data_IF_927204081942
#
_entry.id   IF_927204081942
#
_cell.length_a   1.000
_cell.length_b   1.000
_cell.length_c   1.000
_cell.angle_alpha   90.00
_cell.angle_beta   90.00
_cell.angle_gamma   90.00
#
_symmetry.space_group_name_H-M   'P 1'
#
loop_
_entity.id
_entity.type
_entity.pdbx_description
1 polymer ?
#
# COMPACT_ATOMS: atom_id res chain seq x y z
N UNK A 1 1.95 2.61 -7.48
CA UNK A 1 1.00 2.17 -8.06
C UNK A 1 0.85 2.12 -9.60
N UNK A 2 0.39 0.60 -10.21
CA UNK A 2 -0.16 1.26 -11.58
C UNK A 2 -1.04 1.85 -12.28
N UNK A 3 -0.90 3.04 -13.03
CA UNK A 3 -1.70 3.76 -13.04
C UNK A 3 -2.62 3.48 -14.29
N UNK A 4 -2.58 2.95 -15.59
CA UNK A 4 -2.56 2.20 -16.35
C UNK A 4 -4.54 1.44 -15.80
N UNK A 5 -4.20 0.67 -14.26
CA UNK A 5 -5.20 -0.18 -14.06
C UNK A 5 -6.31 0.67 -13.35
N UNK A 6 -5.82 2.08 -13.02
CA UNK A 6 -7.06 2.80 -12.21
C UNK A 6 -8.17 2.84 -13.23
N UNK A 7 -8.23 2.35 -14.26
CA UNK A 7 -9.39 2.35 -15.18
C UNK A 7 -10.53 1.54 -14.96
N UNK A 8 -10.04 0.19 -13.90
CA UNK A 8 -10.44 -0.86 -13.70
C UNK A 8 -11.53 -0.61 -12.33
N UNK A 9 -12.74 -0.41 -12.33
CA UNK A 9 -13.44 0.38 -10.88
C UNK A 9 -12.93 -0.06 -9.49
N UNK A 10 -12.73 -1.61 -9.61
CA UNK A 10 -12.63 -2.57 -8.83
C UNK A 10 -10.94 -2.19 -8.47
N UNK A 11 -10.25 -2.53 -9.40
CA UNK A 11 -9.16 -2.28 -8.79
C UNK A 11 -8.82 -0.86 -8.14
N UNK A 12 -9.20 0.58 -9.03
CA UNK A 12 -9.10 1.65 -8.40
C UNK A 12 -9.83 1.59 -6.59
N UNK A 13 -10.92 1.28 -6.34
CA UNK A 13 -11.08 1.15 -5.04
C UNK A 13 -10.28 0.33 -4.52
N UNK A 14 -9.81 -0.73 -4.49
CA UNK A 14 -8.93 -1.54 -3.88
C UNK A 14 -7.32 -0.82 -3.62
N UNK A 15 -7.07 0.55 -5.21
CA UNK A 15 -5.90 1.26 -4.88
C UNK A 15 -5.85 2.42 -3.86
N UNK A 16 -7.14 2.34 -4.20
CA UNK A 16 -7.24 3.72 -2.63
C UNK A 16 -7.64 3.40 -1.58
N UNK A 17 -7.96 2.13 -1.13
CA UNK A 17 -7.69 1.74 0.26
C UNK A 17 -6.82 0.94 0.59
N UNK A 18 -5.53 0.35 -0.26
CA UNK A 18 -4.31 0.51 0.14
C UNK A 18 -3.73 1.77 0.62
N UNK A 19 -3.97 2.84 -0.22
CA UNK A 19 -3.37 3.92 0.03
C UNK A 19 -3.57 4.70 1.15
N UNK A 20 -5.22 4.41 1.97
CA UNK A 20 -5.42 4.71 2.86
C UNK A 20 -4.50 4.14 3.91
N UNK A 21 -4.57 2.43 4.13
CA UNK A 21 -4.09 1.89 5.07
C UNK A 21 -2.47 2.28 5.26
N UNK A 22 -1.76 2.73 4.27
CA UNK A 22 -0.61 3.29 4.23
C UNK A 22 -0.24 4.80 5.12
N UNK A 23 -1.03 5.25 4.73
CA UNK A 23 -1.27 6.64 5.28
C UNK A 23 -2.17 7.00 6.39
N UNK A 24 -2.86 5.64 7.58
CA UNK A 24 -3.73 6.06 8.64
C UNK A 24 -2.71 6.75 9.66
N UNK A 25 -3.11 7.99 10.39
CA UNK A 25 -2.09 8.43 11.33
C UNK A 25 -1.55 7.02 12.26
N UNK A 26 -2.19 6.02 12.69
CA UNK A 26 -1.76 4.87 13.59
C UNK A 26 -0.91 4.50 13.05
N UNK A 27 -0.53 4.47 11.99
CA UNK A 27 0.75 3.63 11.58
C UNK A 27 1.76 4.35 10.47
N UNK A 28 1.78 5.96 11.37
CA UNK A 28 2.66 6.65 11.34
C UNK A 28 3.49 7.31 12.74
N UNK A 29 4.54 7.44 13.10
CA UNK A 29 5.69 6.78 12.24
C UNK A 29 5.46 5.34 11.69
N UNK A 30 6.20 4.72 10.68
CA UNK A 30 6.51 3.11 10.28
C UNK A 30 7.10 3.07 11.71
N UNK A 31 7.63 1.95 12.25
CA UNK A 31 8.19 0.81 12.77
C UNK A 31 8.93 0.05 11.99
N UNK A 32 10.02 0.75 11.76
CA UNK A 32 11.43 0.46 11.08
C UNK A 32 12.68 0.61 11.85
N UNK A 33 13.54 -0.65 11.46
CA UNK A 33 14.80 -0.65 12.22
C UNK A 33 15.41 0.63 11.52
N UNK A 34 15.91 1.53 12.90
CA UNK A 34 16.84 2.69 12.44
C UNK A 34 18.07 2.47 11.64
N UNK A 35 18.58 1.12 11.98
CA UNK A 35 20.02 0.76 11.88
C UNK A 35 20.16 0.52 9.55
N UNK A 36 18.94 0.31 9.12
CA UNK A 36 18.38 -0.49 8.48
C UNK A 36 17.96 0.51 6.93
N UNK A 37 18.31 1.74 7.09
CA UNK A 37 17.90 2.87 6.18
C UNK A 37 17.62 2.39 4.87
N UNK A 38 18.67 1.86 4.68
CA UNK A 38 18.92 1.92 2.71
C UNK A 38 17.89 0.64 2.82
N UNK A 39 17.62 -0.35 3.07
CA UNK A 39 16.88 -1.08 2.38
C UNK A 39 15.15 -0.50 2.85
N UNK A 40 15.20 -0.04 3.77
CA UNK A 40 13.31 0.46 3.64
C UNK A 40 12.85 2.04 3.45
N UNK A 41 14.16 2.77 2.53
CA UNK A 41 13.98 3.88 2.14
C UNK A 41 12.93 3.53 1.06
N UNK A 42 12.95 2.65 0.46
CA UNK A 42 12.55 2.66 -1.20
C UNK A 42 12.01 0.98 -0.71
N UNK A 43 10.15 0.89 -0.25
CA UNK A 43 9.88 -0.52 -0.28
C UNK A 43 8.45 -0.59 -0.96
N UNK A 44 8.20 -1.66 -1.75
CA UNK A 44 7.20 -2.38 -2.81
C UNK A 44 6.25 -2.69 -2.06
N UNK A 45 4.91 -2.01 -0.89
CA UNK A 45 3.83 -3.06 -0.49
C UNK A 45 3.06 -3.63 -1.49
N UNK A 46 2.73 -5.01 -1.30
CA UNK A 46 1.83 -5.13 -2.31
C UNK A 46 0.74 -6.04 -1.12
N UNK A 47 -0.71 -5.28 -1.55
CA UNK A 47 -2.16 -5.39 -0.72
C UNK A 47 -2.19 -6.66 -1.43
N UNK A 48 -2.75 -7.76 -1.03
CA UNK A 48 -3.86 -8.72 -1.28
C UNK A 48 -5.33 -8.46 -1.23
N UNK A 49 -6.35 -8.18 -2.06
CA UNK A 49 -7.57 -7.94 -1.99
C UNK A 49 -8.21 -9.15 -2.90
N UNK A 50 -7.46 -9.96 -3.24
CA UNK A 50 -8.00 -11.52 -4.10
C UNK A 50 -9.30 -12.15 -2.95
N UNK A 51 -9.64 -12.21 -1.60
CA UNK A 51 -10.68 -12.34 -0.66
C UNK A 51 -11.41 -11.25 -0.85
N UNK A 52 -11.83 -9.90 -1.34
CA UNK A 52 -12.88 -8.78 -1.43
C UNK A 52 -13.69 -9.37 -2.66
N UNK A 53 -13.43 -10.46 -3.66
CA UNK A 53 -13.97 -11.01 -4.66
C UNK A 53 -14.35 -12.21 -4.74
N UNK A 54 -14.26 -13.10 -3.90
CA UNK A 54 -13.94 -14.60 -3.46
C UNK A 54 -16.24 -14.79 -3.06
#
# INVERSE_FOLDING_TARGET
MNQERLIDPSFRTAAEAAMRAVNNPDCSPLLLPEDKYDLWKEINFTFDFSWMFD
#
